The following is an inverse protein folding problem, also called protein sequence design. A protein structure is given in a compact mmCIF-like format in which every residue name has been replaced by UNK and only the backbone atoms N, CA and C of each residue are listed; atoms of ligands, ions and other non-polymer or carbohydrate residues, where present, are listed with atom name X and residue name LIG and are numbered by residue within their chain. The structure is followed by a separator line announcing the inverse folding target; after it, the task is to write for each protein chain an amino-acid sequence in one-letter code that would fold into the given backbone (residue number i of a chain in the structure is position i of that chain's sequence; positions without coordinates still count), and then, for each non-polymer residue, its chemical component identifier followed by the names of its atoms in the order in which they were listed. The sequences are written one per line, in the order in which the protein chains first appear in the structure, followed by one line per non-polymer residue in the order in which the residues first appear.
data_IF_116590797282
#
_entry.id   IF_116590797282
#
_cell.length_a   1.000
_cell.length_b   1.000
_cell.length_c   1.000
_cell.angle_alpha   90.00
_cell.angle_beta   90.00
_cell.angle_gamma   90.00
#
_symmetry.space_group_name_H-M   'P 1'
#
loop_
_entity.id
_entity.type
_entity.pdbx_description
1 polymer ?
#
# COMPACT_ATOMS: atom_id res chain seq x y z
N UNK A 1 -11.22 10.54 -10.07
CA UNK A 1 -12.69 11.48 -9.70
C UNK A 1 -13.79 10.30 -9.38
N UNK A 2 -14.70 10.40 -9.93
CA UNK A 2 -15.29 8.96 -9.66
C UNK A 2 -14.66 7.93 -8.73
N UNK A 3 -14.32 6.85 -9.36
CA UNK A 3 -13.59 6.11 -8.33
C UNK A 3 -12.62 6.51 -7.47
N UNK A 4 -12.01 7.39 -6.78
CA UNK A 4 -11.00 8.00 -6.10
C UNK A 4 -12.51 8.07 -4.64
N UNK A 5 -13.64 8.79 -5.15
CA UNK A 5 -14.80 9.05 -4.48
C UNK A 5 -15.21 7.82 -3.48
N UNK A 6 -15.51 6.75 -4.98
CA UNK A 6 -16.23 5.66 -3.97
C UNK A 6 -15.38 4.92 -3.38
N UNK A 7 -13.48 4.98 -3.36
CA UNK A 7 -12.63 4.21 -2.69
C UNK A 7 -13.07 4.76 -1.34
N UNK A 8 -12.65 6.14 -1.11
CA UNK A 8 -12.94 6.72 -0.24
C UNK A 8 -14.35 6.68 0.95
N UNK A 9 -15.05 6.49 0.54
CA UNK A 9 -16.23 5.52 0.93
C UNK A 9 -16.19 4.30 1.42
N UNK A 10 -15.77 3.83 0.51
CA UNK A 10 -15.25 1.90 0.98
C UNK A 10 -14.18 2.39 2.76
N UNK A 11 -13.23 2.75 2.36
CA UNK A 11 -12.23 2.74 3.47
C UNK A 11 -12.93 3.27 4.42
N UNK A 12 -13.97 4.46 4.16
CA UNK A 12 -14.55 5.55 5.85
C UNK A 12 -15.88 3.84 6.36
N UNK A 13 -16.31 3.07 5.17
CA UNK A 13 -17.10 2.30 5.71
C UNK A 13 -16.17 1.04 5.72
N UNK A 14 -15.44 0.66 6.00
CA UNK A 14 -14.18 -0.43 6.35
C UNK A 14 -13.47 -0.02 7.45
N UNK A 15 -13.39 0.81 7.43
CA UNK A 15 -12.37 1.46 9.12
C UNK A 15 -12.95 0.92 10.19
N UNK A 16 -14.05 0.73 10.78
CA UNK A 16 -14.64 0.23 11.71
C UNK A 16 -14.36 -1.32 12.11
N UNK A 17 -14.71 -1.32 11.08
CA UNK A 17 -14.79 -3.32 11.01
C UNK A 17 -13.49 -3.35 11.30
N UNK A 18 -11.98 -2.58 10.57
CA UNK A 18 -11.19 -3.01 10.76
C UNK A 18 -9.89 -2.34 11.53
N UNK A 19 -10.65 -2.09 12.24
CA UNK A 19 -10.28 -1.30 13.53
C UNK A 19 -10.44 -2.86 14.90
N UNK A 20 -11.88 -2.95 14.50
CA UNK A 20 -12.46 -3.91 15.61
C UNK A 20 -11.34 -5.51 15.40
N UNK A 21 -10.91 -5.68 14.39
CA UNK A 21 -10.21 -7.02 14.46
C UNK A 21 -8.52 -6.81 14.27
N UNK A 22 -8.05 -5.28 14.53
CA UNK A 22 -7.19 -5.02 14.62
C UNK A 22 -6.08 -5.31 13.42
N UNK A 23 -6.50 -4.76 12.27
CA UNK A 23 -6.20 -5.05 11.00
C UNK A 23 -5.94 -3.52 10.29
N UNK A 24 -5.40 -3.01 9.48
CA UNK A 24 -4.79 -2.28 8.85
C UNK A 24 -5.23 -1.79 6.97
N UNK A 25 -6.35 -1.12 6.84
CA UNK A 25 -6.27 -0.78 5.78
C UNK A 25 -4.70 -0.23 4.96
N UNK A 26 -4.20 -1.20 3.98
CA UNK A 26 -3.33 -0.81 3.19
C UNK A 26 -3.24 -0.35 1.32
N UNK A 27 -4.54 -0.59 1.01
CA UNK A 27 -5.02 -0.07 -0.21
C UNK A 27 -6.13 -0.14 -0.33
N UNK A 28 -7.10 0.52 -1.61
CA UNK A 28 -8.38 -0.20 -2.27
C UNK A 28 -8.29 0.01 -3.66
N UNK A 29 -8.26 -0.08 -4.25
CA UNK A 29 -8.49 -0.04 -6.11
C UNK A 29 -9.19 -0.84 -6.97
N UNK A 30 -9.78 -0.37 -7.81
CA UNK A 30 -10.75 -1.20 -8.88
C UNK A 30 -9.66 -1.74 -9.88
N UNK A 31 -9.78 -3.40 -10.14
CA UNK A 31 -9.15 -4.22 -11.07
C UNK A 31 -10.26 -4.56 -12.09
N UNK A 32 -9.94 -4.54 -13.15
CA UNK A 32 -10.51 -5.49 -14.32
C UNK A 32 -10.11 -6.87 -14.31
N UNK A 33 -10.78 -7.75 -14.28
CA UNK A 33 -10.62 -9.19 -14.71
C UNK A 33 -11.78 -9.78 -16.15
N UNK A 34 -11.34 -9.27 -17.33
CA UNK A 34 -11.85 -9.18 -18.53
C UNK A 34 -13.20 -8.42 -18.48
N UNK A 35 -14.30 -8.86 -18.34
CA UNK A 35 -15.21 -7.97 -18.33
C UNK A 35 -15.89 -7.80 -16.79
N UNK A 36 -15.42 -8.23 -15.65
CA UNK A 36 -15.72 -7.82 -14.16
C UNK A 36 -14.58 -7.06 -13.96
N UNK A 37 -15.49 -5.98 -13.04
CA UNK A 37 -15.01 -5.32 -11.97
C UNK A 37 -14.49 -5.56 -10.79
N UNK A 38 -13.54 -5.72 -10.59
CA UNK A 38 -12.95 -6.10 -8.99
C UNK A 38 -12.64 -5.33 -7.94
N UNK A 39 -13.50 -5.15 -6.76
CA UNK A 39 -13.31 -3.78 -5.96
C UNK A 39 -12.15 -4.53 -4.98
N UNK A 40 -10.65 -4.19 -4.77
CA UNK A 40 -9.96 -5.34 -4.22
C UNK A 40 -9.60 -4.29 -3.02
N UNK A 41 -9.79 -4.81 -1.68
CA UNK A 41 -9.02 -4.25 -0.52
C UNK A 41 -7.89 -5.08 -0.40
N UNK A 42 -6.97 -4.45 0.12
CA UNK A 42 -5.83 -4.46 0.61
C UNK A 42 -5.18 -4.52 2.22
N UNK A 43 -5.58 -5.28 3.07
CA UNK A 43 -5.31 -5.62 4.46
C UNK A 43 -3.88 -6.32 4.98
N UNK A 44 -3.72 -5.49 6.14
CA UNK A 44 -2.30 -5.75 6.55
C UNK A 44 -2.61 -5.94 7.90
N UNK A 45 -1.85 -6.92 9.18
CA UNK A 45 -2.28 -7.21 10.43
C UNK A 45 -0.67 -7.24 10.88
N UNK A 46 -0.35 -7.34 12.17
CA UNK A 46 0.75 -7.43 12.68
C UNK A 46 1.06 -9.13 12.72
N UNK A 47 2.07 -10.01 12.75
CA UNK A 47 1.97 -11.65 12.26
C UNK A 47 1.34 -11.47 11.22
N UNK A 48 0.91 -10.79 10.25
CA UNK A 48 0.07 -10.81 8.81
C UNK A 48 -1.20 -11.40 8.57
N UNK A 49 -1.53 -11.29 7.36
CA UNK A 49 -3.16 -11.93 7.37
C UNK A 49 -3.52 -13.19 6.62
N UNK A 50 -4.62 -13.97 7.64
CA UNK A 50 -4.74 -14.67 6.90
C UNK A 50 -6.35 -15.11 6.46
N UNK A 51 -6.48 -16.08 5.97
CA UNK A 51 -7.95 -16.24 5.16
C UNK A 51 -9.17 -15.64 6.29
N UNK A 52 -9.06 -16.66 6.79
CA UNK A 52 -10.41 -15.88 8.21
C UNK A 52 -10.75 -14.81 8.38
N UNK A 53 -9.44 -13.78 8.43
CA UNK A 53 -9.27 -12.29 8.56
C UNK A 53 -10.00 -11.73 7.49
N UNK A 54 -9.15 -12.28 6.17
CA UNK A 54 -9.77 -11.76 4.84
C UNK A 54 -11.41 -11.95 4.74
N UNK A 55 -12.29 -13.26 5.05
CA UNK A 55 -13.10 -13.60 4.72
C UNK A 55 -14.06 -13.06 6.06
N UNK A 56 -13.92 -12.43 7.13
CA UNK A 56 -14.63 -11.52 8.40
C UNK A 56 -14.99 -10.29 7.91
N UNK A 57 -13.53 -9.72 7.27
CA UNK A 57 -13.79 -8.05 6.41
C UNK A 57 -14.54 -8.49 5.19
N UNK A 58 -14.54 -9.31 4.51
CA UNK A 58 -15.24 -9.32 2.95
C UNK A 58 -16.89 -9.55 3.25
N UNK A 59 -17.27 -9.95 4.79
CA UNK A 59 -18.37 -10.40 4.81
C UNK A 59 -19.38 -9.29 5.36
N UNK A 60 -18.02 -8.17 6.64
CA UNK A 60 -19.07 -7.54 7.05
C UNK A 60 -19.17 -6.02 6.25
N UNK A 61 -17.88 -6.34 5.57
CA UNK A 61 -17.93 -5.03 4.55
C UNK A 61 -19.04 -5.14 3.32
N UNK A 62 -19.56 -6.23 2.83
CA UNK A 62 -20.18 -6.53 1.86
C UNK A 62 -21.81 -6.08 2.44
N UNK A 63 -21.78 -6.31 3.31
CA UNK A 63 -23.25 -6.05 3.93
C UNK A 63 -23.62 -4.77 4.11
N UNK A 64 -22.61 -3.66 4.21
CA UNK A 64 -22.72 -2.42 4.29
C UNK A 64 -22.90 -2.02 2.79
N UNK A 65 -21.96 -2.07 2.20
CA UNK A 65 -22.01 -1.55 0.99
C UNK A 65 -23.02 -2.48 0.56
N UNK A 66 -23.35 -2.76 0.52
CA UNK A 66 -25.12 -3.37 -0.39
C UNK A 66 -26.39 -2.13 0.28
N UNK A 67 -26.02 -2.10 1.77
CA UNK A 67 -27.12 -1.23 2.39
C UNK A 67 -26.85 0.16 1.48
N UNK A 68 -25.92 0.48 1.63
CA UNK A 68 -25.41 1.96 0.73
C UNK A 68 -25.70 2.49 -0.63
N UNK A 69 -25.82 0.67 -0.96
CA UNK A 69 -25.90 0.87 -2.67
C UNK A 69 -25.32 2.00 -3.44
N UNK A 70 -23.91 2.60 -3.18
CA UNK A 70 -23.34 3.74 -3.97
C UNK A 70 -22.46 3.05 -5.39
N UNK A 71 -22.23 1.81 -5.28
CA UNK A 71 -21.66 1.85 -6.44
C UNK A 71 -21.77 0.97 -7.31
N UNK A 72 -22.06 1.66 -9.12
CA UNK A 72 -22.64 1.68 -9.75
C UNK A 72 -22.33 0.29 -10.54
N UNK A 73 -23.05 -0.58 -11.09
CA UNK A 73 -23.06 -1.00 -11.61
C UNK A 73 -22.53 -2.50 -11.04
N UNK A 74 -22.67 -3.82 -11.73
CA UNK A 74 -21.66 -5.21 -11.19
C UNK A 74 -20.26 -5.26 -10.81
N UNK A 75 -19.83 -5.56 -9.88
CA UNK A 75 -18.64 -5.99 -9.64
C UNK A 75 -18.52 -7.11 -8.21
N UNK A 76 -16.92 -7.23 -8.11
CA UNK A 76 -16.84 -8.64 -7.10
C UNK A 76 -15.95 -7.80 -6.03
N UNK A 77 -16.41 -8.28 -4.78
CA UNK A 77 -15.57 -7.95 -3.64
C UNK A 77 -14.65 -8.39 -3.57
N UNK A 78 -13.39 -8.14 -3.00
CA UNK A 78 -11.60 -8.91 -3.13
C UNK A 78 -11.36 -8.51 -1.74
N UNK A 79 -11.22 -8.98 -1.02
CA UNK A 79 -10.20 -8.99 0.25
C UNK A 79 -8.93 -9.64 0.36
N UNK A 80 -7.66 -8.98 0.54
CA UNK A 80 -6.68 -9.30 0.53
C UNK A 80 -5.34 -9.16 1.04
N UNK A 81 -4.25 -9.81 1.31
CA UNK A 81 -3.33 -9.37 2.17
C UNK A 81 -2.39 -8.71 0.77
N UNK A 82 -1.34 -7.49 0.92
CA UNK A 82 -0.71 -7.41 -0.12
C UNK A 82 0.59 -8.10 -0.47
N UNK A 83 0.56 -8.91 0.07
CA UNK A 83 1.54 -9.68 -0.39
C UNK A 83 3.08 -9.33 0.05
N UNK A 84 4.26 -10.11 -1.13
CA UNK A 84 5.64 -9.35 -0.73
C UNK A 84 5.61 -7.93 -1.17
N UNK A 85 4.71 -7.48 -2.10
CA UNK A 85 5.09 -6.27 -2.75
C UNK A 85 4.35 -5.67 -1.81
N UNK A 86 4.17 -5.42 -0.57
CA UNK A 86 3.71 -4.58 0.41
C UNK A 86 4.36 -2.30 -0.30
N UNK A 87 3.03 -2.17 -0.68
CA UNK A 87 3.05 -0.22 -0.78
C UNK A 87 3.93 0.14 0.24
N UNK A 88 4.51 1.53 0.56
CA UNK A 88 4.74 2.14 1.64
C UNK A 88 3.89 3.57 1.44
N UNK A 89 2.50 3.38 1.52
CA UNK A 89 2.13 4.97 1.64
C UNK A 89 1.69 5.96 2.83
N UNK A 90 2.01 5.00 4.12
CA UNK A 90 1.92 6.30 5.48
C UNK A 90 3.25 6.48 5.82
N UNK A 91 3.20 7.72 6.02
CA UNK A 91 4.15 8.51 7.62
C UNK A 91 4.93 7.04 7.74
N UNK A 92 4.53 6.54 8.82
CA UNK A 92 4.57 5.18 9.82
C UNK A 92 4.89 4.05 9.04
N UNK A 93 4.81 3.91 7.70
CA UNK A 93 5.16 2.72 7.15
C UNK A 93 6.90 2.77 6.93
N UNK A 94 7.14 3.84 6.89
CA UNK A 94 8.86 4.33 6.57
C UNK A 94 9.56 3.78 7.96
N UNK A 95 8.95 4.43 8.79
CA UNK A 95 9.67 3.54 10.25
C UNK A 95 9.12 2.54 10.27
N UNK A 96 7.97 2.03 10.50
CA UNK A 96 7.75 0.38 10.55
C UNK A 96 8.41 -0.78 10.08
N UNK A 97 9.00 -0.41 8.78
CA UNK A 97 9.73 -1.01 7.74
C UNK A 97 11.17 -0.75 7.61
N UNK A 98 11.68 0.19 8.72
CA UNK A 98 13.21 0.40 8.79
C UNK A 98 13.89 -1.07 9.13
N UNK A 99 15.29 -1.67 8.50
CA UNK A 99 15.89 -2.23 8.23
C UNK A 99 15.54 -3.49 7.07
N UNK A 100 13.91 -2.94 6.52
CA UNK A 100 13.57 -4.02 5.25
C UNK A 100 14.38 -3.38 4.03
N UNK A 101 14.52 -4.25 3.03
CA UNK A 101 14.42 -4.30 1.57
C UNK A 101 13.47 -3.68 1.02
N UNK A 102 13.47 -2.07 0.10
CA UNK A 102 12.24 -1.45 -0.33
C UNK A 102 13.10 -1.35 -1.65
N UNK A 103 11.76 -1.01 -2.52
CA UNK A 103 12.13 -0.35 -3.91
C UNK A 103 11.61 0.98 -3.93
N UNK A 104 12.11 1.87 -4.48
CA UNK A 104 11.29 3.27 -4.16
C UNK A 104 11.73 4.05 -6.03
N UNK A 105 11.00 4.00 -6.33
CA UNK A 105 10.17 4.52 -7.77
C UNK A 105 9.98 6.66 -7.59
N UNK A 106 11.13 7.36 -8.13
CA UNK A 106 10.45 8.72 -8.62
C UNK A 106 9.48 8.98 -9.55
N UNK A 107 9.21 10.21 -9.52
CA UNK A 107 8.17 10.33 -10.38
C UNK A 107 9.45 10.93 -11.82
N UNK A 108 10.66 11.92 -11.20
CA UNK A 108 11.57 12.05 -12.41
C UNK A 108 13.04 11.46 -11.70
N UNK A 109 14.08 11.81 -12.77
CA UNK A 109 15.71 11.08 -11.88
C UNK A 109 15.82 11.82 -10.80
N UNK A 110 16.24 11.29 -9.62
CA UNK A 110 16.79 11.70 -8.66
C UNK A 110 18.26 11.83 -8.20
N UNK A 111 19.28 11.93 -8.12
CA UNK A 111 20.28 11.65 -7.29
C UNK A 111 20.67 11.12 -6.26
N UNK A 112 21.30 9.90 -6.12
CA UNK A 112 21.66 9.41 -4.89
C UNK A 112 22.89 10.53 -3.80
N UNK A 113 23.18 10.50 -2.88
CA UNK A 113 24.13 10.79 -1.91
C UNK A 113 25.45 11.08 -3.36
N UNK A 114 25.31 10.03 -3.42
CA UNK A 114 27.02 9.84 -4.34
C UNK A 114 26.98 10.25 -5.18
N UNK A 115 25.71 11.50 -5.97
CA UNK A 115 25.60 12.20 -7.26
C UNK A 115 24.46 11.08 -8.13
N UNK A 116 24.58 10.12 -8.05
CA UNK A 116 23.57 9.26 -9.42
C UNK A 116 23.07 9.49 -9.65
N UNK A 117 22.56 9.59 -10.82
CA UNK A 117 20.95 10.35 -11.33
C UNK A 117 20.56 8.65 -11.50
N UNK A 118 19.57 8.31 -11.03
CA UNK A 118 18.64 7.38 -11.62
C UNK A 118 17.11 7.71 -11.12
N UNK A 119 15.91 6.92 -11.58
CA UNK A 119 14.64 6.65 -11.17
C UNK A 119 13.81 6.12 -10.28
N UNK A 120 15.08 4.78 -9.70
CA UNK A 120 14.79 3.48 -9.21
C UNK A 120 16.07 3.05 -8.00
N UNK A 121 15.25 2.84 -7.10
CA UNK A 121 16.25 3.25 -5.61
C UNK A 121 16.01 2.03 -4.87
N UNK A 122 16.75 1.00 -4.85
CA UNK A 122 16.69 -0.62 -4.68
C UNK A 122 17.79 -0.58 -3.26
N UNK A 123 17.09 -1.08 -1.84
CA UNK A 123 17.72 -0.93 -0.91
C UNK A 123 17.21 -1.00 0.19
N UNK A 124 18.09 -1.38 1.76
CA UNK A 124 17.37 -1.34 2.54
C UNK A 124 17.29 0.05 3.48
N UNK A 125 15.80 0.16 3.80
CA UNK A 125 14.94 1.44 4.50
C UNK A 125 16.07 1.64 5.60
N UNK A 126 16.56 2.70 5.56
CA UNK A 126 16.58 3.10 6.75
C UNK A 126 15.66 4.08 7.57
N UNK A 127 14.94 4.79 7.03
CA UNK A 127 13.84 5.34 7.95
C UNK A 127 13.16 6.88 6.93
N UNK A 128 12.47 7.22 7.53
CA UNK A 128 12.24 8.71 7.46
C UNK A 128 12.37 9.64 8.15
N UNK A 129 13.52 10.43 7.72
CA UNK A 129 14.00 11.81 8.63
C UNK A 129 14.37 13.10 8.13
N UNK A 130 13.23 13.70 8.47
CA UNK A 130 13.14 15.57 7.92
C UNK A 130 12.12 15.78 6.72
N UNK A 131 11.44 14.98 5.94
CA UNK A 131 10.73 14.49 4.78
C UNK A 131 11.42 13.82 3.81
N UNK A 132 12.95 13.55 3.99
CA UNK A 132 13.65 12.06 3.52
C UNK A 132 13.64 10.84 3.75
N UNK A 133 12.77 10.10 2.53
CA UNK A 133 13.22 8.82 3.01
C UNK A 133 14.33 8.50 2.35
N UNK A 134 15.26 7.73 3.63
CA UNK A 134 16.59 7.32 3.47
C UNK A 134 17.14 5.62 3.53
N UNK A 135 17.59 5.42 2.22
CA UNK A 135 17.66 3.75 1.86
C UNK A 135 19.53 3.60 1.70
N UNK A 136 19.96 3.04 1.86
CA UNK A 136 21.19 1.98 2.01
C UNK A 136 21.14 1.62 0.31
N UNK A 137 21.28 1.85 -0.60
CA UNK A 137 21.44 1.26 -1.92
C UNK A 137 22.31 -0.69 -2.02
N UNK A 138 22.16 -1.15 -2.57
CA UNK A 138 22.61 -2.62 -2.69
C UNK A 138 23.78 -2.42 -3.49
N UNK A 139 24.40 -1.17 -3.85
CA UNK A 139 25.56 -0.83 -4.68
C UNK A 139 26.45 -0.06 -3.31
N UNK A 140 26.38 -0.08 -2.09
CA UNK A 140 26.70 0.81 -0.88
C UNK A 140 26.25 2.24 -0.96
N UNK A 141 26.14 2.73 -1.43
CA UNK A 141 25.59 4.02 -1.33
C UNK A 141 24.33 4.55 -0.70
N UNK A 142 24.43 5.51 -0.15
CA UNK A 142 23.05 5.98 0.51
C UNK A 142 22.43 6.77 -0.72
N UNK A 143 20.82 6.59 -0.50
CA UNK A 143 20.15 7.69 -1.26
C UNK A 143 19.37 8.09 -0.14
N UNK A 144 18.82 9.80 -0.08
CA UNK A 144 17.97 10.73 0.83
C UNK A 144 16.92 11.37 -0.35
N UNK A 145 15.17 10.64 -0.35
CA UNK A 145 14.48 10.93 -1.58
C UNK A 145 13.60 11.76 -0.57
N UNK A 146 13.24 12.65 -1.23
CA UNK A 146 12.45 13.46 -0.30
C UNK A 146 11.29 12.66 -0.82
N UNK A 147 10.16 12.53 -0.12
CA UNK A 147 8.72 11.85 0.43
C UNK A 147 7.78 12.56 -0.89
N UNK A 148 7.74 14.03 -1.11
CA UNK A 148 7.01 13.95 -2.50
C UNK A 148 7.84 13.78 -3.39
N UNK A 149 9.11 13.13 -3.72
CA UNK A 149 9.66 12.89 -5.14
C UNK A 149 9.47 11.52 -5.14
N UNK A 150 8.58 11.14 -4.39
CA UNK A 150 8.33 9.25 -4.59
C UNK A 150 7.24 9.36 -5.72
N UNK A 151 7.01 8.47 -6.43
CA UNK A 151 6.02 7.92 -7.15
C UNK A 151 5.02 6.76 -6.92
N UNK A 152 6.15 5.74 -5.95
CA UNK A 152 5.99 4.24 -5.39
C UNK A 152 6.99 4.01 -4.97
N UNK A 153 6.80 3.34 -3.48
CA UNK A 153 7.66 2.77 -2.69
C UNK A 153 7.06 1.29 -2.22
N UNK A 154 7.59 0.23 -2.28
CA UNK A 154 7.18 -1.27 -1.98
C UNK A 154 8.69 -1.71 -1.02
N UNK A 155 7.93 -2.97 -0.32
CA UNK A 155 8.77 -3.82 0.33
C UNK A 155 9.37 -4.45 -0.50
N UNK A 156 10.58 -5.07 -0.80
CA UNK A 156 10.78 -6.15 -1.65
C UNK A 156 11.30 -7.15 -1.08
N UNK A 157 11.65 -8.06 -1.47
CA UNK A 157 12.26 -9.79 -0.60
C UNK A 157 13.74 -10.15 -1.18
N UNK A 158 14.07 -10.57 -0.48
CA UNK A 158 15.87 -11.15 -0.66
C UNK A 158 14.96 -12.61 -0.29
N UNK A 159 15.58 -13.61 -1.59
CA UNK A 159 15.72 -15.04 -1.90
C UNK A 159 16.95 -15.34 -0.99
#
# INVERSE_FOLDING_TARGET
MLKDDICGRVAALAQPILEAFHIELVDIEFRRSGRELILCLFIDKEGGVNVDDCADVSRELSVIIDIEDFIPGNYSLEVSSPGLDRPLKKVSDYERFTGRLVKIKTYEPFADDSGNRRKTFLGHLIGLKDGLVVVTLNEGQTASIPLELIAKANLEFEF
#
